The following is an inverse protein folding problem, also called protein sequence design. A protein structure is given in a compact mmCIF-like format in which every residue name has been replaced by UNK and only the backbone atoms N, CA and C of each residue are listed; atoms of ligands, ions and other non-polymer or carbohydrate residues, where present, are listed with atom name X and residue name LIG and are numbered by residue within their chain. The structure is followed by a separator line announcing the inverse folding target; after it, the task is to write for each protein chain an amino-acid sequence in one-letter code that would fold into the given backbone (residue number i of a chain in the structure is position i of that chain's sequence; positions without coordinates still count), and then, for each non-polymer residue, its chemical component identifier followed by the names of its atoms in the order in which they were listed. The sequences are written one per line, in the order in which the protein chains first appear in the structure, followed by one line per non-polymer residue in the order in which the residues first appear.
data_IF_066865378264
#
_entry.id   IF_066865378264
#
_cell.length_a   1.000
_cell.length_b   1.000
_cell.length_c   1.000
_cell.angle_alpha   90.00
_cell.angle_beta   90.00
_cell.angle_gamma   90.00
#
_symmetry.space_group_name_H-M   'P 1'
#
loop_
_entity.id
_entity.type
_entity.pdbx_description
1 polymer ?
#
# COMPACT_ATOMS: atom_id res chain seq x y z
N UNK A 1 18.10 -18.74 0.92
CA UNK A 1 16.80 -19.49 2.14
C UNK A 1 15.68 -18.42 2.21
N UNK A 2 14.95 -18.28 1.72
CA UNK A 2 13.72 -17.28 1.39
C UNK A 2 13.23 -17.18 2.46
N UNK A 3 13.44 -15.89 3.39
CA UNK A 3 12.07 -15.99 4.79
C UNK A 3 11.33 -15.82 4.40
N UNK A 4 10.04 -16.30 4.76
CA UNK A 4 8.38 -16.38 4.85
C UNK A 4 8.09 -15.74 5.88
N UNK A 5 7.81 -14.47 5.69
CA UNK A 5 7.01 -13.65 6.93
C UNK A 5 5.45 -14.81 7.27
N UNK A 6 5.78 -14.99 8.43
CA UNK A 6 4.76 -15.21 9.39
C UNK A 6 3.59 -14.45 9.29
N UNK A 7 2.62 -15.02 9.50
CA UNK A 7 0.79 -14.45 9.61
C UNK A 7 0.90 -13.35 10.39
N UNK A 8 1.65 -13.11 11.26
CA UNK A 8 1.87 -12.20 12.73
C UNK A 8 2.57 -11.17 12.02
N UNK A 9 3.37 -11.74 11.21
CA UNK A 9 4.52 -10.21 10.90
C UNK A 9 3.57 -9.73 9.30
N UNK A 10 3.01 -10.49 8.60
CA UNK A 10 1.65 -10.12 7.42
C UNK A 10 0.81 -8.74 8.31
N UNK A 11 -0.19 -9.21 9.48
CA UNK A 11 -0.80 -8.69 10.26
C UNK A 11 -0.24 -7.31 10.65
N UNK A 12 1.41 -7.68 10.85
CA UNK A 12 1.84 -6.12 11.43
C UNK A 12 2.19 -5.27 10.14
N UNK A 13 2.87 -5.77 9.18
CA UNK A 13 2.86 -4.66 8.08
C UNK A 13 1.72 -4.29 7.30
N UNK A 14 0.14 -5.00 7.75
CA UNK A 14 -1.05 -3.73 7.03
C UNK A 14 -1.15 -2.94 8.33
N UNK A 15 -0.59 -3.24 9.23
CA UNK A 15 -1.34 -2.06 10.54
C UNK A 15 -0.55 -0.80 9.83
N UNK A 16 1.18 -1.07 10.15
CA UNK A 16 1.98 -0.01 9.71
C UNK A 16 1.46 0.38 8.10
N UNK A 17 1.07 0.34 7.74
CA UNK A 17 0.33 0.56 6.04
C UNK A 17 -0.65 1.32 6.61
N UNK A 18 -1.69 1.04 7.49
CA UNK A 18 -2.73 1.68 7.75
C UNK A 18 -2.40 3.05 8.83
N UNK A 19 -1.10 2.60 9.48
CA UNK A 19 -0.54 4.32 10.40
C UNK A 19 -0.05 5.28 9.26
N UNK A 20 0.68 4.72 8.40
CA UNK A 20 0.62 5.34 7.23
C UNK A 20 -0.36 6.46 6.32
N UNK A 21 -1.43 5.32 6.29
CA UNK A 21 -2.57 6.03 5.66
C UNK A 21 -3.14 6.67 6.50
N UNK A 22 -3.33 7.31 7.78
CA UNK A 22 -4.08 7.57 8.79
C UNK A 22 -2.87 8.94 8.63
N UNK A 23 -1.69 9.08 8.50
CA UNK A 23 -0.78 10.13 8.43
C UNK A 23 -0.86 10.77 6.98
N UNK A 24 -1.04 10.11 5.83
CA UNK A 24 -1.18 10.67 4.96
C UNK A 24 -2.97 11.91 5.08
N UNK A 25 -3.55 11.06 5.35
CA UNK A 25 -5.28 11.89 6.16
C UNK A 25 -5.20 12.66 6.90
N UNK A 26 -3.94 12.92 7.93
CA UNK A 26 -3.86 14.25 8.64
C UNK A 26 -3.42 15.35 7.73
N UNK A 27 -2.39 14.74 6.81
CA UNK A 27 -1.64 15.73 6.00
C UNK A 27 -2.67 16.32 4.99
N UNK A 28 -3.46 15.66 4.68
CA UNK A 28 -4.38 16.15 3.52
C UNK A 28 -4.93 17.30 3.57
N UNK A 29 -5.32 17.26 5.17
CA UNK A 29 -5.61 18.36 6.07
C UNK A 29 -5.42 19.99 5.50
N UNK A 30 -4.24 19.50 5.49
CA UNK A 30 -3.42 20.80 5.33
C UNK A 30 -2.85 21.15 4.23
N UNK A 31 -2.54 19.46 3.08
CA UNK A 31 -1.87 19.88 2.26
C UNK A 31 -2.60 19.40 1.18
N UNK A 32 -3.27 19.46 0.80
CA UNK A 32 -4.06 18.97 -0.58
C UNK A 32 -3.55 17.65 -1.09
N UNK A 33 -2.07 17.98 -1.77
CA UNK A 33 -0.85 16.92 -2.44
C UNK A 33 -0.99 15.72 -1.42
N UNK A 34 -1.24 15.24 -0.57
CA UNK A 34 -1.30 14.22 0.07
C UNK A 34 -2.62 13.69 0.11
N UNK A 35 -3.76 14.07 -0.85
CA UNK A 35 -4.95 13.35 -0.92
C UNK A 35 -5.18 12.14 -1.67
N UNK A 36 -4.28 12.49 -3.11
CA UNK A 36 -3.61 11.33 -4.02
C UNK A 36 -3.68 9.81 -2.66
N UNK A 37 -2.50 10.94 -2.27
CA UNK A 37 -1.69 8.90 -1.34
C UNK A 37 -2.53 8.59 -0.37
N UNK A 38 -3.43 9.59 -0.26
CA UNK A 38 -4.28 9.45 1.11
C UNK A 38 -5.52 8.10 0.57
N UNK A 39 -6.35 8.70 -0.50
CA UNK A 39 -7.06 8.06 -1.78
C UNK A 39 -6.53 6.29 -1.72
N UNK A 40 -5.12 6.36 -2.54
CA UNK A 40 -4.67 5.08 -3.02
C UNK A 40 -4.55 4.18 -1.98
N UNK A 41 -3.35 4.90 -0.84
CA UNK A 41 -3.39 4.12 0.30
C UNK A 41 -4.52 3.54 0.98
N UNK A 42 -5.71 4.40 1.38
CA UNK A 42 -6.77 3.59 1.66
C UNK A 42 -7.78 2.47 1.06
N UNK A 43 -7.46 2.86 -0.45
CA UNK A 43 -7.85 1.64 -1.29
C UNK A 43 -7.28 0.43 -1.28
N UNK A 44 -5.87 0.62 -1.82
CA UNK A 44 -4.92 -0.59 -1.53
C UNK A 44 -5.28 -1.54 0.02
N UNK A 45 -5.07 -0.67 1.31
CA UNK A 45 -5.20 -1.35 2.64
C UNK A 45 -6.85 -2.18 2.54
N UNK A 46 -7.77 -1.27 1.57
CA UNK A 46 -9.05 -2.57 2.14
C UNK A 46 -8.93 -3.30 1.30
N UNK A 47 -8.25 -3.85 0.22
CA UNK A 47 -8.05 -4.77 -1.03
C UNK A 47 -7.23 -5.96 0.32
N UNK A 48 -6.13 -5.21 1.15
CA UNK A 48 -5.44 -5.83 1.89
C UNK A 48 -6.08 -6.89 3.22
N UNK A 49 -6.74 -6.27 3.44
CA UNK A 49 -8.23 -6.35 4.74
C UNK A 49 -8.92 -7.42 4.52
N UNK A 50 -9.79 -7.77 3.35
CA UNK A 50 -10.31 -8.14 3.01
C UNK A 50 -9.94 -9.27 2.43
N UNK A 51 -8.89 -10.26 2.03
CA UNK A 51 -8.28 -10.89 1.48
C UNK A 51 -6.89 -11.28 2.64
N UNK A 52 -7.17 -12.34 3.31
CA UNK A 52 -6.50 -13.60 3.86
C UNK A 52 -5.43 -13.80 3.45
N UNK A 53 -6.28 -14.47 1.56
CA UNK A 53 -5.47 -14.62 0.42
C UNK A 53 -5.30 -13.77 -0.66
N UNK A 54 -4.16 -12.95 -1.01
CA UNK A 54 -4.36 -12.38 -2.14
C UNK A 54 -4.52 -12.56 -3.07
N UNK A 55 -5.58 -13.06 -3.98
CA UNK A 55 -5.71 -13.01 -5.39
C UNK A 55 -4.92 -12.23 -6.75
N UNK A 56 -4.72 -12.91 -7.33
CA UNK A 56 -4.36 -12.48 -9.10
C UNK A 56 -5.13 -11.00 -8.76
N UNK A 57 -6.36 -11.42 -8.68
CA UNK A 57 -7.60 -10.11 -8.98
C UNK A 57 -7.33 -9.08 -8.44
N UNK A 58 -7.11 -9.38 -6.98
CA UNK A 58 -6.42 -8.09 -6.09
C UNK A 58 -5.41 -7.47 -6.41
N UNK A 59 -4.31 -8.24 -6.74
CA UNK A 59 -3.25 -8.07 -7.32
C UNK A 59 -2.97 -6.91 -8.69
N UNK A 60 -3.81 -7.40 -9.57
CA UNK A 60 -4.01 -6.50 -10.32
C UNK A 60 -5.64 -5.47 -10.16
N UNK A 61 -5.91 -5.22 -8.91
CA UNK A 61 -6.67 -3.80 -8.41
C UNK A 61 -5.69 -3.15 -8.04
N UNK A 62 -4.69 -3.85 -7.03
CA UNK A 62 -3.80 -3.00 -6.45
C UNK A 62 -3.06 -2.25 -7.80
N UNK A 63 -2.58 -2.61 -8.76
CA UNK A 63 -1.55 -2.23 -9.80
C UNK A 63 -2.83 -1.26 -10.15
N UNK A 64 -3.88 -1.24 -10.85
CA UNK A 64 -4.38 0.09 -11.24
C UNK A 64 -4.53 0.76 -10.12
N UNK A 65 -4.82 1.24 -9.19
CA UNK A 65 -4.84 1.57 -8.10
C UNK A 65 -3.24 2.79 -8.10
N UNK A 66 -2.56 1.73 -7.94
CA UNK A 66 -0.96 2.60 -8.63
C UNK A 66 -0.95 3.44 -9.59
N UNK A 67 -0.92 2.41 -10.87
CA UNK A 67 -0.91 3.46 -12.20
C UNK A 67 -1.85 4.66 -12.19
N UNK A 68 -2.97 4.60 -11.53
CA UNK A 68 -3.56 5.76 -11.60
C UNK A 68 -3.11 7.20 -10.49
N UNK A 69 -2.75 6.97 -9.37
CA UNK A 69 -2.00 7.38 -8.67
C UNK A 69 -0.82 8.12 -9.79
N UNK A 70 0.03 7.34 -10.47
CA UNK A 70 1.43 8.03 -11.15
C UNK A 70 1.31 8.83 -12.42
N UNK A 71 -0.88 9.08 -12.60
CA UNK A 71 -0.87 9.61 -13.72
C UNK A 71 -1.50 10.82 -12.91
N UNK A 72 -1.44 11.20 -12.09
CA UNK A 72 -1.81 12.55 -11.06
C UNK A 72 -0.89 13.11 -10.61
N UNK A 73 -0.88 14.58 -10.01
CA UNK A 73 0.14 15.01 -9.33
C UNK A 73 -0.16 14.84 -7.67
N UNK A 74 0.46 14.24 -7.49
CA UNK A 74 0.34 13.83 -5.50
C UNK A 74 1.96 14.39 -5.20
N UNK A 75 2.09 14.11 -3.81
CA UNK A 75 3.37 14.98 -3.08
C UNK A 75 4.73 13.77 -3.27
N UNK A 76 4.51 12.59 -3.73
CA UNK A 76 5.48 12.05 -3.50
C UNK A 76 6.56 11.93 -2.48
N UNK A 77 6.32 11.76 -1.31
CA UNK A 77 7.31 12.01 -0.17
C UNK A 77 8.01 10.73 0.12
N UNK A 78 8.97 10.99 1.13
CA UNK A 78 9.46 9.43 1.65
C UNK A 78 8.45 8.58 2.16
N UNK A 79 7.36 9.28 2.77
CA UNK A 79 6.16 8.47 3.31
C UNK A 79 5.37 7.52 2.41
N UNK A 80 5.43 7.95 1.17
CA UNK A 80 5.03 7.49 -0.21
C UNK A 80 5.57 5.67 -0.55
N UNK A 81 7.25 6.70 -0.69
CA UNK A 81 7.87 5.87 -0.92
C UNK A 81 8.37 4.27 -0.08
N UNK A 82 8.03 4.67 1.71
CA UNK A 82 7.88 3.17 3.03
C UNK A 82 6.60 2.93 2.57
N UNK A 83 5.57 3.42 2.48
CA UNK A 83 4.53 2.50 1.98
C UNK A 83 4.62 1.62 0.80
N UNK A 84 5.04 1.68 -0.03
CA UNK A 84 5.33 1.29 -1.38
C UNK A 84 6.27 -0.14 -0.92
N UNK A 85 7.58 0.45 -0.01
CA UNK A 85 8.23 -1.16 0.53
C UNK A 85 7.45 -2.13 1.23
N UNK A 86 6.27 -1.37 2.58
CA UNK A 86 5.82 -2.31 2.81
C UNK A 86 4.86 -2.80 2.19
N UNK A 87 3.88 -2.70 1.16
CA UNK A 87 3.71 -3.04 0.33
C UNK A 87 4.00 -4.40 -0.63
N UNK A 88 5.42 -3.59 -1.33
CA UNK A 88 6.49 -4.71 -2.23
C UNK A 88 6.92 -5.97 -0.91
N UNK A 89 7.07 -5.96 -0.06
CA UNK A 89 7.26 -7.01 1.01
C UNK A 89 5.86 -7.53 1.13
N UNK A 90 4.33 -7.28 1.48
CA UNK A 90 3.59 -8.45 1.19
C UNK A 90 3.62 -8.95 0.19
N UNK A 91 3.60 -8.33 -0.99
CA UNK A 91 3.36 -8.52 -2.60
C UNK A 91 4.55 -9.58 -2.93
N UNK A 92 5.41 -9.94 -2.50
CA UNK A 92 6.60 -10.76 -2.52
C UNK A 92 6.56 -11.98 -1.75
N UNK A 93 5.97 -11.78 -0.70
CA UNK A 93 5.16 -12.29 0.05
C UNK A 93 4.67 -13.59 -0.31
N UNK A 94 3.44 -12.98 -1.11
CA UNK A 94 2.39 -13.77 -1.61
C UNK A 94 3.05 -14.46 -3.00
N UNK A 95 4.01 -14.22 -3.48
CA UNK A 95 4.44 -14.75 -4.56
C UNK A 95 4.71 -13.99 -5.79
N UNK A 96 3.42 -12.85 -5.59
CA UNK A 96 3.21 -11.38 -7.05
C UNK A 96 4.76 -10.76 -7.19
N UNK A 97 4.86 -9.95 -8.72
CA UNK A 97 5.93 -9.56 -8.64
C UNK A 97 5.64 -7.66 -7.54
N UNK A 98 6.51 -7.30 -6.92
CA UNK A 98 7.21 -6.19 -6.86
C UNK A 98 6.77 -4.91 -7.73
N UNK A 99 6.37 -3.95 -6.77
CA UNK A 99 5.56 -3.09 -7.56
C UNK A 99 7.01 -1.97 -7.60
N UNK A 100 7.08 -1.16 -8.93
CA UNK A 100 8.38 -0.28 -8.53
C UNK A 100 7.88 1.29 -8.06
#
# INVERSE_FOLDING_TARGET
MQISMTEEQLKLQIKRMEMMCKSFQSNSEKYPEFLPEFEASKSINNILKQSINLTSENYNDILKVLKNLDLIKHYEGSGWYDYKLHLNSLLKHKWFNGVN
#
